data_IF_769396940105
#
_entry.id   IF_769396940105
#
_cell.length_a   1.000
_cell.length_b   1.000
_cell.length_c   1.000
_cell.angle_alpha   90.00
_cell.angle_beta   90.00
_cell.angle_gamma   90.00
#
_symmetry.space_group_name_H-M   'P 1'
#
loop_
_entity.id
_entity.type
_entity.pdbx_description
1 polymer ?
#
# COMPACT_ATOMS: atom_id res chain seq x y z
N UNK A 1 35.90 -7.80 15.46
CA UNK A 1 36.02 -8.37 16.67
C UNK A 1 34.84 -7.76 17.18
N UNK A 2 33.69 -9.05 17.41
CA UNK A 2 32.47 -8.87 17.30
C UNK A 2 32.36 -8.73 19.17
N UNK A 3 32.18 -7.76 19.84
CA UNK A 3 32.17 -8.32 21.20
C UNK A 3 30.83 -8.90 21.03
N UNK A 4 30.80 -10.24 22.18
CA UNK A 4 29.20 -10.67 22.51
C UNK A 4 28.59 -9.68 23.11
N UNK A 5 27.01 -9.37 23.01
CA UNK A 5 26.61 -8.82 23.42
C UNK A 5 26.31 -9.42 25.61
N UNK A 6 26.29 -8.42 25.95
CA UNK A 6 26.11 -8.67 27.40
C UNK A 6 24.98 -9.46 27.63
N UNK A 7 25.77 -10.74 28.75
CA UNK A 7 24.01 -11.83 29.10
C UNK A 7 23.31 -10.62 29.28
N UNK A 8 21.50 -11.00 28.19
CA UNK A 8 20.80 -10.56 28.11
C UNK A 8 20.12 -11.07 29.23
N UNK A 9 19.74 -10.43 29.96
CA UNK A 9 18.61 -10.98 30.88
C UNK A 9 17.19 -11.72 30.33
N UNK A 10 17.07 -12.97 30.82
CA UNK A 10 16.04 -13.94 30.22
C UNK A 10 14.77 -13.28 30.10
N UNK A 11 14.38 -12.82 30.65
CA UNK A 11 13.13 -11.48 30.14
C UNK A 11 13.69 -10.95 29.03
N UNK A 12 14.47 -10.24 28.78
CA UNK A 12 14.97 -9.75 27.33
C UNK A 12 14.66 -10.47 26.11
N UNK A 13 15.42 -11.65 26.82
CA UNK A 13 15.82 -13.02 25.56
C UNK A 13 14.07 -13.71 25.13
N UNK A 14 13.55 -13.28 26.31
CA UNK A 14 11.99 -14.32 25.73
C UNK A 14 11.40 -12.99 25.42
N UNK A 15 10.91 -11.87 25.81
CA UNK A 15 10.57 -10.56 24.33
C UNK A 15 11.16 -10.45 23.42
N UNK A 16 12.29 -10.78 22.83
CA UNK A 16 12.86 -10.29 21.38
C UNK A 16 12.43 -11.76 20.74
N UNK A 17 12.29 -13.16 21.34
CA UNK A 17 11.96 -14.50 20.71
C UNK A 17 10.16 -14.47 20.52
N UNK A 18 9.26 -13.80 21.26
CA UNK A 18 8.32 -13.45 21.10
C UNK A 18 8.10 -12.63 19.90
N UNK A 19 8.65 -11.51 19.76
CA UNK A 19 8.98 -10.39 18.93
C UNK A 19 8.89 -11.22 17.46
N UNK A 20 10.11 -11.75 17.10
CA UNK A 20 10.44 -12.34 16.19
C UNK A 20 9.49 -13.57 15.74
N UNK A 21 8.80 -14.07 16.56
CA UNK A 21 7.89 -15.20 16.27
C UNK A 21 6.31 -14.57 16.08
N UNK A 22 6.19 -13.76 16.52
CA UNK A 22 5.11 -12.69 16.06
C UNK A 22 5.39 -11.90 14.31
N UNK A 23 6.55 -11.97 14.44
CA UNK A 23 6.74 -11.11 12.76
C UNK A 23 6.74 -12.32 11.88
N UNK A 24 7.62 -13.43 12.03
CA UNK A 24 7.75 -14.69 11.37
C UNK A 24 5.73 -14.86 11.18
N UNK A 25 5.09 -15.32 12.13
CA UNK A 25 3.87 -15.71 11.80
C UNK A 25 3.20 -14.35 10.79
N UNK A 26 3.32 -13.30 11.12
CA UNK A 26 2.51 -12.12 10.30
C UNK A 26 2.76 -12.32 8.90
N UNK A 27 3.93 -12.67 8.40
CA UNK A 27 4.85 -12.46 7.62
C UNK A 27 3.93 -13.84 6.96
N UNK A 28 4.05 -15.42 7.54
CA UNK A 28 3.39 -16.31 6.84
C UNK A 28 1.79 -16.03 6.62
N UNK A 29 0.95 -15.29 7.49
CA UNK A 29 0.26 -14.87 7.01
C UNK A 29 -0.43 -14.20 6.05
N UNK A 30 0.64 -12.94 5.98
CA UNK A 30 0.51 -11.96 4.43
C UNK A 30 0.60 -12.72 3.41
N UNK A 31 1.61 -13.63 3.18
CA UNK A 31 2.10 -14.44 2.27
C UNK A 31 0.90 -15.42 1.95
N UNK A 32 0.39 -15.87 3.10
CA UNK A 32 -1.34 -16.55 2.46
C UNK A 32 -2.08 -15.61 1.34
N UNK A 33 -2.48 -14.46 2.39
CA UNK A 33 -3.30 -13.21 1.69
C UNK A 33 -2.83 -13.09 0.19
N UNK A 34 -1.37 -12.93 0.20
CA UNK A 34 -1.12 -12.34 -0.98
C UNK A 34 -1.00 -13.36 -1.89
N UNK A 35 -0.47 -14.32 -1.80
CA UNK A 35 -1.06 -15.61 -2.35
C UNK A 35 -2.64 -15.74 -2.90
N UNK A 36 -3.73 -15.87 -2.03
CA UNK A 36 -5.07 -15.54 -2.86
C UNK A 36 -5.47 -14.11 -3.03
N UNK A 37 -4.29 -13.32 -3.10
CA UNK A 37 -4.84 -12.06 -4.03
C UNK A 37 -4.37 -12.10 -5.17
N UNK A 38 -3.15 -12.81 -5.43
CA UNK A 38 -2.38 -13.65 -7.00
C UNK A 38 -3.51 -13.98 -7.46
N UNK A 39 -4.01 -15.04 -7.31
CA UNK A 39 -4.91 -15.85 -7.86
C UNK A 39 -6.33 -15.00 -8.14
N UNK A 40 -7.02 -14.07 -6.97
CA UNK A 40 -8.26 -13.54 -8.08
C UNK A 40 -7.53 -12.40 -8.73
N UNK A 41 -6.03 -11.56 -8.74
CA UNK A 41 -5.70 -10.79 -9.69
C UNK A 41 -5.83 -11.73 -11.52
N UNK A 42 -5.03 -12.94 -11.33
CA UNK A 42 -4.98 -14.10 -12.25
C UNK A 42 -6.23 -13.71 -12.77
N UNK A 43 -7.95 -14.12 -11.74
CA UNK A 43 -8.92 -14.68 -12.67
C UNK A 43 -9.50 -13.64 -13.40
N UNK A 44 -9.39 -12.35 -12.91
CA UNK A 44 -9.95 -10.90 -12.82
C UNK A 44 -9.25 -10.72 -14.35
N UNK A 45 -7.86 -10.84 -14.39
CA UNK A 45 -7.05 -10.26 -15.43
C UNK A 45 -8.00 -11.44 -16.89
N UNK A 46 -7.85 -12.36 -16.27
CA UNK A 46 -8.12 -13.70 -18.03
C UNK A 46 -9.65 -13.10 -18.28
N UNK A 47 -11.13 -13.45 -17.13
CA UNK A 47 -12.09 -12.58 -17.40
C UNK A 47 -12.25 -11.21 -18.41
N UNK A 48 -11.33 -10.48 -18.30
CA UNK A 48 -11.12 -9.40 -19.12
C UNK A 48 -10.37 -9.71 -20.13
N UNK A 49 -9.24 -10.10 -20.39
CA UNK A 49 -8.56 -10.50 -21.74
C UNK A 49 -9.66 -10.90 -22.43
N UNK A 50 -11.14 -12.30 -22.10
CA UNK A 50 -11.80 -12.93 -22.78
C UNK A 50 -13.14 -11.85 -23.46
N UNK A 51 -13.55 -11.03 -22.40
CA UNK A 51 -14.12 -10.13 -23.17
C UNK A 51 -14.34 -9.06 -24.74
N UNK A 52 -15.12 -9.24 -25.06
CA UNK A 52 -14.86 -8.47 -26.71
C UNK A 52 -15.12 -6.92 -26.45
N UNK A 53 -15.27 -6.15 -25.33
CA UNK A 53 -14.90 -5.06 -25.18
C UNK A 53 -13.29 -4.72 -24.99
N UNK A 54 -12.58 -4.90 -26.09
CA UNK A 54 -11.37 -4.19 -26.06
C UNK A 54 -10.65 -3.13 -25.24
N UNK A 55 -11.06 -1.82 -25.78
CA UNK A 55 -10.79 -0.97 -24.88
C UNK A 55 -10.86 -0.73 -23.54
N UNK A 56 -12.05 -1.03 -23.20
CA UNK A 56 -12.74 -0.53 -21.51
C UNK A 56 -11.38 -1.97 -20.76
N UNK A 57 -11.74 -2.54 -21.47
CA UNK A 57 -11.07 -4.30 -20.66
C UNK A 57 -9.15 -3.53 -20.60
N UNK A 58 -8.47 -3.14 -21.62
CA UNK A 58 -7.59 -2.90 -21.46
C UNK A 58 -6.64 -1.79 -20.65
N UNK A 59 -7.42 -0.30 -20.19
CA UNK A 59 -6.87 0.48 -19.14
C UNK A 59 -7.53 -0.11 -18.08
N UNK A 60 -8.03 -1.22 -17.84
CA UNK A 60 -8.79 -1.96 -16.36
C UNK A 60 -7.63 -2.82 -16.18
N UNK A 61 -7.15 -3.60 -16.88
CA UNK A 61 -6.13 -4.57 -16.69
C UNK A 61 -4.83 -3.76 -16.56
N UNK A 62 -4.60 -2.72 -17.68
CA UNK A 62 -3.35 -1.81 -16.77
C UNK A 62 -3.17 -1.39 -15.31
N UNK A 63 -4.19 -0.58 -14.92
CA UNK A 63 -4.51 -0.32 -13.69
C UNK A 63 -4.17 -1.76 -12.41
N UNK A 64 -5.07 -2.67 -13.21
CA UNK A 64 -4.71 -4.25 -12.14
C UNK A 64 -3.46 -4.45 -11.86
N UNK A 65 -2.55 -4.45 -13.18
CA UNK A 65 -1.48 -4.88 -13.34
C UNK A 65 -0.57 -4.18 -12.82
N UNK A 66 -0.65 -2.62 -12.42
CA UNK A 66 0.28 -1.62 -12.21
C UNK A 66 0.01 -1.59 -10.12
N UNK A 67 -1.07 -2.21 -10.22
CA UNK A 67 -1.69 -2.52 -8.12
C UNK A 67 -0.96 -3.43 -8.37
N UNK A 68 -0.63 -4.79 -8.81
CA UNK A 68 -0.16 -5.92 -8.64
C UNK A 68 1.05 -5.52 -8.48
N UNK A 69 1.65 -5.20 -9.04
CA UNK A 69 3.15 -4.81 -9.11
C UNK A 69 3.83 -4.14 -7.97
N UNK A 70 2.72 -3.30 -7.69
CA UNK A 70 2.99 -2.44 -6.13
C UNK A 70 2.98 -3.27 -4.95
N UNK A 71 1.96 -3.56 -4.92
CA UNK A 71 1.56 -4.75 -4.06
C UNK A 71 3.03 -5.82 -3.74
N UNK A 72 3.09 -6.45 -4.68
CA UNK A 72 4.48 -7.24 -5.05
C UNK A 72 5.67 -6.70 -4.64
N UNK A 73 5.73 -5.88 -5.01
CA UNK A 73 7.39 -5.37 -4.63
C UNK A 73 7.37 -4.89 -3.34
N UNK A 74 6.30 -4.24 -2.87
CA UNK A 74 6.33 -4.12 -1.46
C UNK A 74 6.69 -5.54 -0.38
N UNK A 75 5.49 -6.25 -0.54
CA UNK A 75 5.85 -7.62 0.05
C UNK A 75 7.14 -8.41 -0.18
N UNK A 76 7.71 -8.05 -1.24
CA UNK A 76 9.29 -9.17 -1.33
C UNK A 76 9.99 -7.64 -1.13
N UNK A 77 10.40 -7.10 -0.62
CA UNK A 77 10.90 -6.05 0.05
C UNK A 77 11.03 -6.66 1.65
N UNK A 78 9.37 -6.69 2.06
CA UNK A 78 9.68 -7.10 3.63
C UNK A 78 10.03 -8.32 3.43
N UNK A 79 10.20 -9.24 2.74
CA UNK A 79 10.06 -10.96 2.42
C UNK A 79 11.88 -11.14 2.34
N UNK A 80 12.76 -10.15 1.54
CA UNK A 80 14.23 -10.29 1.40
C UNK A 80 14.85 -9.87 2.68
N UNK A 81 13.74 -8.80 3.47
CA UNK A 81 14.58 -7.95 4.63
C UNK A 81 14.71 -8.95 5.60
N UNK A 82 13.96 -9.92 5.56
CA UNK A 82 13.40 -10.48 6.95
C UNK A 82 13.92 -11.96 6.69
N UNK A 83 14.28 -12.45 5.35
CA UNK A 83 14.95 -13.42 5.07
C UNK A 83 16.72 -13.36 4.76
N UNK A 84 17.17 -12.25 4.86
CA UNK A 84 17.93 -11.45 4.69
C UNK A 84 19.08 -11.77 6.00
N UNK A 85 18.42 -10.90 6.96
CA UNK A 85 18.50 -10.58 8.63
C UNK A 85 18.18 -12.11 9.23
N UNK A 86 17.45 -13.38 8.93
CA UNK A 86 17.29 -14.62 9.29
C UNK A 86 18.53 -15.46 9.09
N UNK A 87 19.48 -15.12 7.56
CA UNK A 87 20.08 -15.81 7.09
C UNK A 87 22.12 -15.54 7.34
N UNK A 88 21.62 -13.88 7.59
CA UNK A 88 23.20 -13.59 8.00
C UNK A 88 23.63 -13.57 9.43
N UNK A 89 22.69 -13.34 10.00
CA UNK A 89 22.64 -13.57 11.53
C UNK A 89 21.99 -14.73 12.60
N UNK A 90 21.63 -15.87 11.65
CA UNK A 90 20.86 -17.05 12.27
C UNK A 90 21.83 -17.43 13.80
N UNK A 91 23.17 -16.96 13.80
CA UNK A 91 24.09 -17.52 14.97
C UNK A 91 23.54 -16.83 16.49
N UNK A 92 22.78 -15.52 15.98
CA UNK A 92 22.53 -14.35 17.09
C UNK A 92 21.36 -13.52 16.92
N UNK A 93 20.38 -14.11 17.41
CA UNK A 93 18.75 -13.23 17.34
C UNK A 93 18.84 -12.22 17.70
N UNK A 94 19.93 -11.76 18.80
CA UNK A 94 20.00 -10.37 18.76
C UNK A 94 20.18 -9.27 17.66
N UNK A 95 21.18 -9.50 17.19
CA UNK A 95 21.36 -9.23 15.52
C UNK A 95 20.69 -8.77 14.63
N UNK A 96 19.66 -10.10 14.26
CA UNK A 96 18.70 -10.43 13.52
C UNK A 96 17.51 -9.11 14.00
N UNK A 97 17.17 -9.41 15.46
CA UNK A 97 15.85 -8.02 15.96
C UNK A 97 16.58 -6.53 16.19
N UNK A 98 18.21 -6.71 15.97
CA UNK A 98 18.17 -4.84 16.06
C UNK A 98 18.23 -4.30 14.59
N UNK A 99 18.72 -5.54 13.72
CA UNK A 99 18.76 -4.84 11.94
C UNK A 99 16.89 -4.47 11.98
N UNK A 100 16.45 -5.77 12.14
CA UNK A 100 14.68 -5.58 12.01
C UNK A 100 14.33 -4.14 12.59
N UNK A 101 14.26 -3.93 13.40
CA UNK A 101 13.69 -2.38 14.54
C UNK A 101 14.43 -1.59 13.77
N UNK A 102 15.88 -1.26 13.28
CA UNK A 102 16.63 -0.43 12.96
C UNK A 102 16.04 0.18 10.92
N UNK A 103 15.50 -0.50 10.51
CA UNK A 103 15.47 -0.64 9.16
C UNK A 103 13.53 -0.73 9.39
N UNK A 104 13.04 -0.54 10.21
CA UNK A 104 11.47 -0.44 10.30
C UNK A 104 10.96 1.10 10.10
N UNK A 105 11.87 1.93 10.04
CA UNK A 105 11.33 3.32 9.56
C UNK A 105 11.45 3.05 7.94
N UNK A 106 12.31 2.81 7.90
CA UNK A 106 12.65 2.76 6.34
C UNK A 106 11.55 1.77 5.56
N UNK A 107 11.27 0.95 6.29
CA UNK A 107 10.00 -0.05 5.52
C UNK A 107 8.58 0.40 5.45
N UNK A 108 8.29 1.58 6.82
CA UNK A 108 6.77 1.98 6.66
C UNK A 108 7.27 3.23 5.98
N UNK A 109 8.35 3.44 5.89
CA UNK A 109 8.31 5.06 4.26
C UNK A 109 8.20 4.34 3.08
N UNK A 110 8.33 3.23 2.80
CA UNK A 110 8.31 2.71 1.77
C UNK A 110 6.67 2.16 1.19
N UNK A 111 6.07 1.65 2.43
CA UNK A 111 4.98 0.93 2.29
C UNK A 111 3.96 2.35 2.42
N UNK A 112 4.25 3.47 2.80
CA UNK A 112 3.71 4.62 3.11
C UNK A 112 3.58 5.09 1.44
N UNK A 113 4.86 5.08 0.60
CA UNK A 113 4.62 5.56 -0.63
C UNK A 113 3.53 4.14 -1.54
N UNK A 114 3.52 3.22 -1.47
CA UNK A 114 3.02 2.00 -2.33
C UNK A 114 1.46 2.49 -2.06
N UNK A 115 1.37 2.49 -0.49
CA UNK A 115 0.15 2.86 -0.33
C UNK A 115 -0.70 4.05 -1.04
N UNK A 116 -0.21 4.91 -0.75
CA UNK A 116 0.10 6.65 -1.58
C UNK A 116 -0.37 6.35 -3.11
N UNK A 117 0.57 5.58 -3.68
CA UNK A 117 0.13 5.13 -5.48
C UNK A 117 -1.23 4.38 -5.22
N UNK A 118 -1.04 3.63 -4.48
CA UNK A 118 -2.37 2.33 -4.22
C UNK A 118 -3.88 3.34 -4.60
N UNK A 119 -3.76 4.17 -3.28
CA UNK A 119 -4.92 5.00 -3.06
C UNK A 119 -5.63 6.25 -4.46
N UNK A 120 -4.11 6.82 -5.30
CA UNK A 120 -4.56 7.12 -6.37
C UNK A 120 -4.89 6.55 -7.27
N UNK A 121 -4.42 5.05 -7.77
CA UNK A 121 -4.88 4.46 -8.71
C UNK A 121 -6.27 3.81 -8.47
N UNK A 122 -6.59 3.91 -7.56
CA UNK A 122 -7.98 3.54 -6.50
C UNK A 122 -9.16 4.62 -6.97
N UNK A 123 -8.66 5.89 -7.05
CA UNK A 123 -9.67 7.07 -6.93
C UNK A 123 -9.47 7.08 -8.71
N UNK A 124 -8.62 7.12 -9.30
CA UNK A 124 -8.02 7.29 -11.14
C UNK A 124 -9.37 6.32 -11.33
N UNK A 125 -9.28 4.92 -10.54
CA UNK A 125 -10.82 3.94 -11.65
C UNK A 125 -11.95 4.37 -11.12
N UNK A 126 -12.30 5.09 -10.04
CA UNK A 126 -13.09 5.17 -9.01
C UNK A 126 -14.29 6.28 -10.52
N UNK A 127 -13.16 7.18 -10.45
CA UNK A 127 -13.39 8.65 -11.46
C UNK A 127 -13.21 8.25 -13.05
N UNK A 128 -12.93 6.95 -13.52
CA UNK A 128 -13.34 6.51 -14.69
C UNK A 128 -14.61 5.83 -14.88
N UNK A 129 -14.75 4.83 -13.97
CA UNK A 129 -16.01 4.38 -13.81
C UNK A 129 -17.17 5.05 -13.68
N UNK A 130 -17.67 6.07 -12.93
CA UNK A 130 -18.78 7.02 -12.81
C UNK A 130 -18.33 8.01 -14.70
N UNK A 131 -17.35 8.19 -15.40
CA UNK A 131 -17.22 8.51 -15.93
C UNK A 131 -17.69 7.92 -17.28
N UNK A 132 -17.37 6.56 -17.43
CA UNK A 132 -18.32 5.23 -18.28
C UNK A 132 -19.56 5.23 -18.07
N UNK A 133 -20.00 5.61 -16.83
CA UNK A 133 -21.31 5.12 -16.53
C UNK A 133 -22.22 6.22 -17.23
N UNK A 134 -21.62 7.82 -17.11
CA UNK A 134 -22.11 8.89 -17.76
C UNK A 134 -22.40 9.11 -19.14
N UNK A 135 -22.16 7.74 -20.12
CA UNK A 135 -21.96 8.24 -21.08
C UNK A 135 -20.55 9.20 -21.81
N UNK A 136 -19.56 9.17 -21.43
CA UNK A 136 -18.07 10.08 -21.46
C UNK A 136 -18.96 11.68 -21.51
N UNK A 137 -19.99 11.80 -21.15
CA UNK A 137 -20.47 13.43 -20.79
C UNK A 137 -19.65 14.08 -19.61
N UNK A 138 -18.56 14.72 -19.63
CA UNK A 138 -17.71 15.39 -18.66
C UNK A 138 -18.55 16.40 -17.77
N UNK A 139 -19.50 17.02 -18.37
CA UNK A 139 -20.20 17.77 -17.79
C UNK A 139 -20.28 17.83 -16.62
N UNK A 140 -21.14 16.36 -16.21
CA UNK A 140 -21.70 15.68 -14.58
C UNK A 140 -20.26 15.75 -13.76
N UNK A 141 -19.63 15.45 -14.29
CA UNK A 141 -17.81 15.92 -13.24
C UNK A 141 -17.31 16.85 -12.76
N UNK A 142 -17.36 17.64 -13.79
CA UNK A 142 -16.72 18.96 -13.44
C UNK A 142 -17.80 19.74 -12.88
N UNK A 143 -19.05 20.03 -12.78
CA UNK A 143 -19.99 20.67 -11.80
C UNK A 143 -19.48 20.47 -10.78
N UNK A 144 -19.60 19.19 -9.57
CA UNK A 144 -19.65 19.25 -8.48
C UNK A 144 -17.90 19.65 -7.91
N UNK A 145 -16.95 19.49 -9.32
CA UNK A 145 -15.35 19.90 -9.05
C UNK A 145 -15.55 21.55 -9.15
N UNK A 146 -16.39 22.08 -10.32
CA UNK A 146 -16.12 23.77 -9.77
C UNK A 146 -16.79 23.73 -9.37
N UNK A 147 -18.11 23.30 -8.44
CA UNK A 147 -19.09 24.14 -6.96
C UNK A 147 -18.01 23.92 -6.08
N UNK A 148 -16.80 23.04 -5.92
CA UNK A 148 -16.06 22.75 -4.76
C UNK A 148 -14.65 23.61 -4.66
N UNK A 149 -14.30 24.03 -5.86
CA UNK A 149 -13.11 25.35 -6.02
C UNK A 149 -14.07 26.38 -5.96
N UNK A 150 -15.03 27.01 -6.91
CA UNK A 150 -15.76 28.08 -6.37
C UNK A 150 -16.23 28.31 -4.75
N UNK A 151 -16.44 26.98 -3.98
CA UNK A 151 -16.96 27.16 -2.50
C UNK A 151 -15.38 27.70 -1.94
N UNK A 152 -14.72 26.52 -2.40
CA UNK A 152 -12.83 27.34 -1.23
C UNK A 152 -12.34 28.34 -1.70
N UNK A 153 -12.54 28.91 -3.02
CA UNK A 153 -12.37 30.23 -3.60
C UNK A 153 -13.19 31.33 -3.23
N UNK A 154 -14.24 30.88 -2.54
CA UNK A 154 -14.90 32.46 -2.28
C UNK A 154 -13.72 33.06 -0.86
N UNK A 155 -13.89 34.01 -1.33
CA UNK A 155 -12.77 34.56 -0.46
C UNK A 155 -13.65 34.95 0.82
N UNK A 156 -13.26 34.81 2.85
CA UNK A 156 -14.05 35.43 3.36
C UNK A 156 -14.51 36.88 3.65
N UNK A 157 -14.05 37.47 2.47
CA UNK A 157 -14.16 38.94 2.45
C UNK A 157 -15.84 38.97 1.92
N UNK A 158 -16.69 37.81 1.71
CA UNK A 158 -18.01 38.25 1.32
C UNK A 158 -19.39 37.49 2.32
N UNK A 159 -18.81 36.62 3.25
CA UNK A 159 -18.68 36.40 4.62
C UNK A 159 -19.22 37.61 5.30
N UNK A 160 -18.08 38.50 5.68
CA UNK A 160 -18.46 39.79 6.26
C UNK A 160 -19.68 40.73 5.74
N UNK A 161 -19.82 40.80 4.61
CA UNK A 161 -20.52 41.44 3.58
C UNK A 161 -22.38 40.86 3.68
N UNK A 162 -22.39 40.07 3.76
CA UNK A 162 -23.48 39.00 3.79
C UNK A 162 -24.34 39.53 5.60
N UNK A 163 -23.26 39.25 7.04
CA UNK A 163 -23.24 39.56 8.25
C UNK A 163 -23.39 41.08 8.55
N UNK A 164 -24.25 42.19 7.95
CA UNK A 164 -24.25 43.58 7.77
C UNK A 164 -23.65 43.50 9.72
N UNK A 165 -22.78 44.50 9.49
CA UNK A 165 -22.09 45.81 10.40
C UNK A 165 -22.01 47.04 10.25
#
# INVERSE_FOLDING_TARGET
MDVPPPDLSQDAKNVIFEQLDLNLNTMILESWLHGLYTGIVIITLWVIFTSKKRLHGTFLCTIIIMLYILLTTSFTMNWVFESHASIEYGNNYYSVFKELTDNVEANYFIDGITGGIGTILVDITIIWHCWVLWDYQWQVVFIPMMCAVVATALPDNMQQKLTGH
#
